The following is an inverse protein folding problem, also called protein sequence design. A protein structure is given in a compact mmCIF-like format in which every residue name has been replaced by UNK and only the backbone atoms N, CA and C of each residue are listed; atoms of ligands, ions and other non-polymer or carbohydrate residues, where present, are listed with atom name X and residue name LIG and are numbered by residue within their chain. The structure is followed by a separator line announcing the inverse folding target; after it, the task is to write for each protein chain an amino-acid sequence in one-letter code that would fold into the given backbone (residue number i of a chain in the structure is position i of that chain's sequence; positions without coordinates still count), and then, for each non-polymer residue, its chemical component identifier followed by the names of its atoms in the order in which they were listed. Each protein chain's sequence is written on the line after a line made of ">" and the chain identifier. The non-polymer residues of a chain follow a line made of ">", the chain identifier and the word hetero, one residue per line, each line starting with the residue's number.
data_IF_546337469876
#
_entry.id   IF_546337469876
#
_cell.length_a   1.000
_cell.length_b   1.000
_cell.length_c   1.000
_cell.angle_alpha   90.00
_cell.angle_beta   90.00
_cell.angle_gamma   90.00
#
_symmetry.space_group_name_H-M   'P 1'
#
loop_
_entity.id
_entity.type
_entity.pdbx_description
1 polymer ?
#
# COMPACT_ATOMS: atom_id res chain seq x y z
N UNK A 1 26.11 -36.62 20.64
CA UNK A 1 24.63 -35.74 20.92
C UNK A 1 23.54 -36.88 20.45
N UNK A 2 22.86 -37.22 21.08
CA UNK A 2 21.78 -38.22 20.27
C UNK A 2 20.75 -38.06 19.02
N UNK A 3 20.59 -38.55 18.31
CA UNK A 3 19.65 -38.70 17.06
C UNK A 3 18.17 -37.79 17.64
N UNK A 4 18.02 -38.18 18.64
CA UNK A 4 16.61 -37.65 19.24
C UNK A 4 16.73 -35.48 19.49
N UNK A 5 18.23 -35.37 19.66
CA UNK A 5 18.75 -34.22 19.44
C UNK A 5 18.29 -33.27 18.94
N UNK A 6 18.82 -33.88 17.98
CA UNK A 6 18.64 -33.50 16.46
C UNK A 6 17.49 -32.84 15.30
N UNK A 7 15.98 -33.73 16.07
CA UNK A 7 15.14 -33.45 15.41
C UNK A 7 14.08 -32.68 16.49
N UNK A 8 14.68 -32.21 17.56
CA UNK A 8 13.66 -31.60 18.38
C UNK A 8 13.80 -30.36 18.37
N UNK A 9 15.46 -29.76 17.73
CA UNK A 9 15.76 -27.90 17.49
C UNK A 9 14.77 -27.97 16.62
N UNK A 10 14.62 -28.17 15.12
CA UNK A 10 14.06 -27.87 14.20
C UNK A 10 12.45 -27.83 14.38
N UNK A 11 11.84 -28.70 15.13
CA UNK A 11 10.66 -28.29 15.87
C UNK A 11 10.01 -27.16 17.03
N UNK A 12 11.31 -27.31 17.93
CA UNK A 12 10.94 -25.93 18.68
C UNK A 12 11.10 -24.60 17.67
N UNK A 13 12.25 -24.60 17.07
CA UNK A 13 11.95 -23.36 16.01
C UNK A 13 11.17 -23.09 15.20
N UNK A 14 10.26 -23.94 15.01
CA UNK A 14 8.69 -23.30 13.53
C UNK A 14 7.52 -23.44 14.85
N UNK A 15 7.85 -24.24 15.99
CA UNK A 15 6.53 -23.59 16.70
C UNK A 15 6.87 -22.06 17.66
N UNK A 16 7.94 -22.26 17.75
CA UNK A 16 8.38 -20.82 18.43
C UNK A 16 8.24 -19.72 17.17
N UNK A 17 8.44 -19.65 15.90
CA UNK A 17 7.81 -19.22 14.67
C UNK A 17 6.35 -19.29 14.58
N UNK A 18 5.77 -20.10 14.69
CA UNK A 18 4.28 -19.95 14.28
C UNK A 18 3.73 -19.29 15.78
N UNK A 19 4.50 -19.32 16.86
CA UNK A 19 3.60 -18.36 17.62
C UNK A 19 4.19 -17.19 18.12
N UNK A 20 5.53 -16.58 17.40
CA UNK A 20 5.72 -15.59 17.27
C UNK A 20 5.12 -14.56 16.42
N UNK A 21 4.55 -15.59 15.11
CA UNK A 21 3.72 -15.27 13.93
C UNK A 21 1.95 -14.61 14.29
N UNK A 22 2.00 -15.57 15.32
CA UNK A 22 0.69 -15.18 15.98
C UNK A 22 0.34 -14.02 16.84
N UNK A 23 1.36 -13.98 17.49
CA UNK A 23 1.65 -12.80 18.36
C UNK A 23 2.22 -11.46 17.71
N UNK A 24 2.25 -11.30 16.39
CA UNK A 24 2.22 -10.16 15.67
C UNK A 24 3.93 -9.20 15.87
N UNK A 25 4.75 -10.41 16.07
CA UNK A 25 5.82 -10.54 16.32
C UNK A 25 7.02 -10.83 15.32
N UNK A 26 6.92 -10.03 14.30
CA UNK A 26 7.83 -9.91 12.69
C UNK A 26 8.63 -10.59 12.59
N UNK A 27 9.47 -9.36 13.06
CA UNK A 27 11.22 -10.16 12.97
C UNK A 27 11.51 -11.16 13.74
N UNK A 28 10.88 -11.61 14.87
CA UNK A 28 10.67 -12.80 15.78
C UNK A 28 10.74 -14.00 14.89
N UNK A 29 9.68 -13.80 14.51
CA UNK A 29 8.67 -14.74 13.57
C UNK A 29 9.29 -14.90 11.87
N UNK A 30 10.11 -14.30 11.43
CA UNK A 30 10.89 -14.28 10.38
C UNK A 30 12.19 -15.21 10.88
N UNK A 31 13.12 -14.76 12.09
CA UNK A 31 14.42 -14.97 12.11
C UNK A 31 14.05 -16.74 12.64
N UNK A 32 13.03 -17.10 13.28
CA UNK A 32 12.52 -18.68 14.17
C UNK A 32 11.91 -19.91 12.96
N UNK A 33 11.29 -18.89 11.76
CA UNK A 33 10.60 -19.78 10.88
C UNK A 33 11.95 -19.64 9.77
N UNK A 34 12.40 -19.14 9.58
CA UNK A 34 14.04 -18.87 8.33
C UNK A 34 14.56 -20.17 8.89
N UNK A 35 15.28 -20.63 10.45
CA UNK A 35 15.84 -21.00 11.21
C UNK A 35 15.75 -22.67 10.59
N UNK A 36 13.99 -22.45 11.12
CA UNK A 36 13.23 -24.48 10.49
C UNK A 36 13.43 -24.42 9.55
N UNK A 37 13.54 -23.10 8.52
CA UNK A 37 13.42 -23.52 6.94
C UNK A 37 15.21 -24.22 6.57
N UNK A 38 15.84 -23.72 7.09
CA UNK A 38 17.35 -24.14 6.61
C UNK A 38 17.80 -25.19 7.30
N UNK A 39 16.72 -25.46 8.57
CA UNK A 39 17.47 -27.52 9.67
C UNK A 39 16.63 -28.34 8.49
N UNK A 40 15.38 -27.87 8.45
CA UNK A 40 14.33 -29.50 7.97
C UNK A 40 13.29 -29.02 6.53
N UNK A 41 13.62 -27.60 5.84
CA UNK A 41 12.61 -27.21 5.12
C UNK A 41 11.20 -27.09 6.01
N UNK A 42 10.44 -25.92 5.10
CA UNK A 42 8.85 -25.95 5.78
C UNK A 42 7.82 -26.21 4.77
N UNK A 43 6.75 -26.38 4.92
CA UNK A 43 5.77 -26.58 4.46
C UNK A 43 4.55 -25.56 4.11
N UNK A 44 3.79 -25.43 2.95
CA UNK A 44 3.46 -24.36 1.81
C UNK A 44 3.01 -23.41 2.99
N UNK A 45 2.11 -23.65 3.71
CA UNK A 45 1.50 -22.58 4.82
C UNK A 45 2.71 -22.32 5.97
N UNK A 46 3.49 -22.63 6.66
CA UNK A 46 4.56 -22.16 7.28
C UNK A 46 5.66 -21.62 5.72
N UNK A 47 5.66 -21.93 4.96
CA UNK A 47 6.24 -21.18 3.81
C UNK A 47 5.98 -19.49 3.53
N UNK A 48 4.48 -19.50 3.28
CA UNK A 48 3.67 -18.38 3.55
C UNK A 48 3.64 -17.45 4.75
N UNK A 49 3.66 -17.96 6.30
CA UNK A 49 4.08 -17.23 6.83
C UNK A 49 5.42 -16.40 7.29
N UNK A 50 6.42 -17.24 6.55
CA UNK A 50 7.63 -16.95 6.74
C UNK A 50 7.71 -15.90 5.16
N UNK A 51 7.05 -15.98 4.30
CA UNK A 51 7.30 -14.67 3.11
C UNK A 51 6.54 -13.51 3.79
N UNK A 52 5.10 -13.92 4.23
CA UNK A 52 4.48 -12.82 5.33
C UNK A 52 5.39 -12.08 6.00
N UNK A 53 5.94 -12.64 6.66
CA UNK A 53 6.61 -12.10 7.77
C UNK A 53 8.13 -11.18 7.22
N UNK A 54 8.59 -12.01 5.90
CA UNK A 54 9.60 -11.12 5.89
C UNK A 54 9.03 -9.55 5.15
N UNK A 55 7.76 -9.91 4.28
CA UNK A 55 7.18 -8.37 3.48
C UNK A 55 7.10 -7.53 5.22
N UNK A 56 6.73 -8.02 6.00
CA UNK A 56 5.96 -7.30 7.33
C UNK A 56 7.19 -6.61 7.71
N UNK A 57 8.62 -7.25 7.80
CA UNK A 57 9.96 -6.42 8.38
C UNK A 57 10.30 -6.15 7.10
N UNK A 58 9.54 -6.10 5.71
CA UNK A 58 10.94 -4.87 4.78
C UNK A 58 11.47 -5.59 4.12
N UNK A 59 11.57 -6.71 4.28
CA UNK A 59 12.37 -7.57 3.06
C UNK A 59 11.62 -8.04 1.93
N UNK A 60 11.74 -7.38 1.41
CA UNK A 60 10.64 -7.66 -0.16
C UNK A 60 11.54 -8.66 -1.06
N UNK A 61 12.51 -8.48 -0.97
CA UNK A 61 13.43 -9.35 -2.14
C UNK A 61 13.20 -10.73 -1.84
N UNK A 62 13.73 -11.08 -0.48
CA UNK A 62 13.40 -12.46 0.35
C UNK A 62 11.69 -12.88 0.28
N UNK A 63 11.03 -11.70 0.08
CA UNK A 63 9.43 -12.46 0.44
C UNK A 63 9.28 -12.82 -1.07
N UNK A 64 9.62 -12.31 -1.98
CA UNK A 64 9.67 -12.41 -3.93
C UNK A 64 10.11 -14.09 -4.03
N UNK A 65 11.24 -14.05 -3.28
CA UNK A 65 11.85 -15.41 -3.71
C UNK A 65 11.43 -16.68 -2.63
N UNK A 66 10.71 -16.27 -1.47
CA UNK A 66 9.95 -17.32 -0.99
C UNK A 66 8.69 -17.86 -1.82
N UNK A 67 8.04 -16.85 -2.17
CA UNK A 67 6.72 -16.24 -2.90
C UNK A 67 6.97 -17.71 -4.05
N UNK A 68 8.23 -17.28 -4.88
CA UNK A 68 8.33 -17.86 -6.18
C UNK A 68 8.85 -19.30 -5.88
N UNK A 69 9.49 -19.97 -4.51
CA UNK A 69 9.79 -21.13 -3.97
C UNK A 69 8.50 -22.00 -3.84
N UNK A 70 7.86 -20.70 -2.74
CA UNK A 70 6.32 -21.44 -2.66
C UNK A 70 5.21 -21.93 -3.84
N UNK A 71 5.32 -20.89 -4.80
CA UNK A 71 4.98 -21.45 -6.39
C UNK A 71 5.26 -22.30 -7.11
N UNK A 72 6.58 -22.75 -7.06
CA UNK A 72 7.28 -24.02 -7.69
C UNK A 72 7.15 -25.31 -6.53
N UNK A 73 6.96 -25.42 -5.43
CA UNK A 73 7.01 -26.43 -4.70
C UNK A 73 5.36 -26.97 -4.42
N UNK A 74 4.35 -25.79 -4.88
CA UNK A 74 2.69 -26.00 -5.12
C UNK A 74 2.50 -27.08 -6.14
N UNK A 75 3.16 -26.43 -7.17
CA UNK A 75 3.28 -27.33 -8.69
C UNK A 75 3.77 -28.46 -8.80
N UNK A 76 5.23 -29.01 -8.13
CA UNK A 76 5.74 -30.00 -8.19
C UNK A 76 4.76 -30.59 -6.82
N UNK A 77 3.90 -30.45 -6.63
CA UNK A 77 2.47 -31.53 -5.54
C UNK A 77 1.31 -31.20 -6.45
N UNK A 78 1.20 -30.35 -7.65
CA UNK A 78 -0.33 -30.74 -8.28
C UNK A 78 -1.05 -29.69 -7.32
N UNK A 79 -0.29 -29.14 -7.10
CA UNK A 79 -1.92 -27.93 -5.83
C UNK A 79 -1.39 -26.75 -6.56
N UNK A 80 -2.44 -26.60 -7.88
CA UNK A 80 -2.31 -25.38 -8.61
C UNK A 80 -3.40 -24.23 -7.77
N UNK A 81 -4.28 -24.50 -7.46
CA UNK A 81 -4.59 -23.44 -6.14
C UNK A 81 -3.82 -22.78 -5.13
N UNK A 82 -3.16 -23.04 -4.42
CA UNK A 82 -2.30 -22.86 -3.80
C UNK A 82 -0.86 -21.95 -4.61
N UNK A 83 -0.46 -23.04 -5.43
CA UNK A 83 0.45 -22.35 -6.61
C UNK A 83 -0.15 -21.21 -7.07
N UNK A 84 -1.46 -20.79 -7.65
CA UNK A 84 -1.74 -19.91 -7.78
C UNK A 84 -2.02 -18.53 -6.82
N UNK A 85 -2.27 -18.80 -5.42
CA UNK A 85 -2.11 -18.13 -4.63
C UNK A 85 -0.90 -17.12 -4.54
N UNK A 86 0.10 -17.76 -4.07
CA UNK A 86 1.33 -17.77 -4.47
C UNK A 86 1.66 -16.47 -5.64
N UNK A 87 1.59 -17.12 -6.69
CA UNK A 87 1.49 -16.49 -7.80
C UNK A 87 0.81 -14.54 -7.77
N UNK A 88 -0.23 -15.59 -7.18
CA UNK A 88 -1.15 -13.52 -6.83
C UNK A 88 -0.33 -12.84 -6.06
N UNK A 89 -0.17 -13.23 -4.46
CA UNK A 89 0.25 -11.65 -4.41
C UNK A 89 1.67 -11.69 -4.25
N UNK A 90 2.84 -12.17 -5.03
CA UNK A 90 4.12 -12.02 -5.77
C UNK A 90 3.66 -10.62 -6.70
N UNK A 91 2.98 -11.41 -7.50
CA UNK A 91 2.04 -10.02 -8.66
C UNK A 91 1.65 -8.99 -8.04
N UNK A 92 0.71 -9.26 -7.05
CA UNK A 92 0.00 -8.07 -6.64
C UNK A 92 0.87 -7.13 -5.88
N UNK A 93 2.18 -7.55 -5.42
CA UNK A 93 2.82 -6.76 -4.47
C UNK A 93 4.03 -5.71 -5.40
N UNK A 94 4.39 -6.53 -6.55
CA UNK A 94 5.26 -5.88 -7.74
C UNK A 94 4.10 -4.83 -8.32
N UNK A 95 2.43 -5.62 -8.32
CA UNK A 95 1.95 -4.15 -8.69
C UNK A 95 1.81 -2.75 -7.93
N UNK A 96 2.14 -2.99 -6.70
CA UNK A 96 1.81 -2.26 -5.31
C UNK A 96 3.11 -1.16 -5.58
N UNK A 97 4.84 -2.16 -6.11
CA UNK A 97 5.76 -1.46 -5.94
C UNK A 97 5.70 -0.83 -7.25
N UNK A 98 4.86 -0.80 -8.41
CA UNK A 98 5.06 -0.17 -9.45
C UNK A 98 5.58 -1.02 -10.71
N UNK A 99 5.65 -2.35 -10.52
CA UNK A 99 6.47 -3.08 -11.09
C UNK A 99 5.69 -4.00 -12.20
N UNK A 100 4.95 -3.27 -12.95
CA UNK A 100 4.08 -3.88 -13.73
C UNK A 100 3.74 -4.48 -14.85
N UNK A 101 5.25 -4.78 -15.54
CA UNK A 101 5.78 -5.95 -16.65
C UNK A 101 5.81 -7.22 -15.70
N UNK A 102 6.22 -7.64 -14.78
CA UNK A 102 6.46 -8.58 -14.14
C UNK A 102 5.56 -9.09 -12.68
N UNK A 103 4.36 -8.11 -12.67
CA UNK A 103 3.14 -8.13 -12.38
C UNK A 103 2.20 -8.60 -13.10
N UNK A 104 2.48 -8.47 -14.06
CA UNK A 104 1.49 -9.05 -14.84
C UNK A 104 1.40 -10.28 -15.59
N UNK A 105 2.70 -10.60 -15.57
CA UNK A 105 3.34 -12.23 -15.55
C UNK A 105 2.79 -13.24 -15.07
N UNK A 106 3.26 -12.37 -13.52
CA UNK A 106 2.90 -13.12 -12.26
C UNK A 106 1.41 -13.84 -12.30
N UNK A 107 0.60 -12.28 -12.64
CA UNK A 107 -0.96 -12.19 -12.50
C UNK A 107 -1.67 -13.18 -13.76
N UNK A 108 -0.92 -13.22 -14.58
CA UNK A 108 -1.20 -14.35 -15.84
C UNK A 108 -0.98 -15.90 -15.78
N UNK A 109 0.44 -15.95 -14.83
CA UNK A 109 0.48 -17.21 -14.84
C UNK A 109 -0.44 -17.49 -13.43
N UNK A 110 -1.26 -17.14 -12.33
CA UNK A 110 -1.63 -17.28 -11.59
C UNK A 110 -3.41 -17.92 -11.84
N UNK A 111 -3.78 -16.97 -12.73
CA UNK A 111 -5.32 -17.24 -13.69
C UNK A 111 -5.25 -18.33 -15.17
N UNK A 112 -4.15 -17.97 -15.37
CA UNK A 112 -3.99 -20.07 -16.21
C UNK A 112 -4.06 -21.41 -14.94
N UNK A 113 -3.56 -21.06 -13.97
CA UNK A 113 -3.59 -22.25 -13.15
C UNK A 113 -4.42 -22.50 -12.79
N UNK A 114 -6.00 -21.51 -12.27
CA UNK A 114 -6.83 -21.21 -11.73
C UNK A 114 -7.89 -22.09 -13.30
N UNK A 115 -7.65 -21.30 -14.65
CA UNK A 115 -8.57 -21.96 -15.24
C UNK A 115 -7.85 -23.35 -15.70
N UNK A 116 -7.06 -24.12 -15.83
CA UNK A 116 -6.97 -25.23 -15.88
C UNK A 116 -7.00 -26.26 -14.44
N UNK A 117 -7.17 -25.64 -13.05
CA UNK A 117 -7.32 -26.51 -12.16
C UNK A 117 -9.06 -26.59 -12.06
N UNK A 118 -9.95 -25.60 -13.00
CA UNK A 118 -11.30 -25.93 -12.72
C UNK A 118 -12.36 -25.87 -11.78
N UNK A 119 -11.80 -25.23 -10.64
CA UNK A 119 -12.47 -25.27 -9.49
C UNK A 119 -12.83 -24.01 -8.71
N UNK A 120 -13.55 -24.02 -8.44
CA UNK A 120 -14.56 -22.81 -7.57
C UNK A 120 -13.33 -22.65 -6.44
N UNK A 121 -13.00 -21.53 -6.49
CA UNK A 121 -12.04 -20.95 -4.98
C UNK A 121 -12.03 -19.53 -4.89
N UNK A 122 -11.50 -18.77 -3.65
CA UNK A 122 -11.57 -17.68 -3.64
C UNK A 122 -10.50 -16.90 -4.26
N UNK A 123 -9.66 -17.66 -4.57
CA UNK A 123 -8.18 -16.82 -5.47
C UNK A 123 -8.74 -16.23 -6.79
N UNK A 124 -10.14 -16.99 -7.00
CA UNK A 124 -10.81 -15.89 -8.87
C UNK A 124 -11.04 -14.83 -8.26
N UNK A 125 -11.58 -14.74 -7.33
CA UNK A 125 -12.40 -13.12 -6.57
C UNK A 125 -10.94 -12.10 -6.25
N UNK A 126 -9.15 -13.12 -5.92
CA UNK A 126 -8.23 -12.08 -5.72
C UNK A 126 -7.69 -11.64 -7.02
N UNK A 127 -7.86 -12.63 -8.35
CA UNK A 127 -7.22 -11.97 -9.50
C UNK A 127 -8.45 -10.69 -10.05
N UNK A 128 -9.43 -10.56 -9.60
CA UNK A 128 -10.68 -9.58 -9.82
C UNK A 128 -9.74 -8.08 -9.57
N UNK A 129 -9.18 -8.16 -8.19
CA UNK A 129 -8.87 -7.16 -7.44
C UNK A 129 -7.79 -5.95 -8.64
N UNK A 130 -6.57 -6.39 -8.82
CA UNK A 130 -6.13 -6.18 -9.82
C UNK A 130 -6.46 -5.61 -11.80
N UNK A 131 -7.73 -6.52 -11.86
CA UNK A 131 -8.45 -6.24 -12.78
C UNK A 131 -9.48 -4.61 -12.78
N UNK A 132 -10.11 -4.48 -11.25
CA UNK A 132 -10.70 -3.56 -11.08
C UNK A 132 -10.07 -2.47 -10.68
N UNK A 133 -8.59 -2.56 -10.17
CA UNK A 133 -7.82 -0.84 -10.39
C UNK A 133 -7.63 -1.05 -11.52
N UNK A 134 -7.12 -1.73 -12.64
CA UNK A 134 -6.73 -1.30 -13.66
C UNK A 134 -8.29 -0.50 -14.25
N UNK A 135 -9.40 -0.89 -13.87
CA UNK A 135 -10.28 -0.41 -14.42
C UNK A 135 -10.59 1.01 -13.99
N UNK A 136 -10.63 1.40 -12.74
CA UNK A 136 -10.52 2.50 -11.78
C UNK A 136 -9.53 3.49 -12.84
N UNK A 137 -8.23 2.92 -13.08
CA UNK A 137 -6.91 4.16 -13.07
C UNK A 137 -7.34 4.42 -14.80
N UNK A 138 -8.44 3.61 -15.63
CA UNK A 138 -8.43 3.48 -16.75
C UNK A 138 -9.83 4.46 -17.20
N UNK A 139 -10.46 4.96 -15.68
CA UNK A 139 -11.72 5.96 -15.83
C UNK A 139 -13.00 4.91 -15.66
N UNK A 140 -13.39 3.88 -15.81
CA UNK A 140 -14.25 3.30 -15.71
C UNK A 140 -14.64 2.66 -14.20
N UNK A 141 -15.36 4.21 -13.56
CA UNK A 141 -15.83 3.19 -11.91
C UNK A 141 -16.72 2.52 -12.27
N UNK A 142 -17.98 2.87 -12.97
CA UNK A 142 -18.84 1.64 -13.43
C UNK A 142 -18.68 0.35 -13.64
N UNK A 143 -17.83 -0.48 -14.54
CA UNK A 143 -16.72 -1.39 -14.67
C UNK A 143 -16.13 -1.56 -13.43
N UNK A 144 -15.40 -1.37 -13.07
CA UNK A 144 -14.53 -1.11 -10.94
C UNK A 144 -15.55 -1.63 -10.24
N UNK A 145 -16.80 -0.72 -9.92
CA UNK A 145 -18.10 -1.19 -9.24
C UNK A 145 -18.68 -2.59 -9.34
N UNK A 146 -18.80 -2.92 -10.67
CA UNK A 146 -19.19 -4.51 -11.17
C UNK A 146 -18.77 -5.82 -11.08
N UNK A 147 -17.30 -5.44 -11.06
CA UNK A 147 -16.07 -6.23 -10.58
C UNK A 147 -16.16 -6.35 -9.24
N UNK A 148 -15.93 -5.03 -8.13
CA UNK A 148 -15.56 -5.37 -6.54
C UNK A 148 -16.73 -6.07 -6.09
N UNK A 149 -18.16 -5.82 -7.01
CA UNK A 149 -19.18 -6.76 -6.72
C UNK A 149 -19.40 -7.91 -6.22
N UNK A 150 -18.67 -8.12 -7.68
CA UNK A 150 -17.94 -9.86 -7.89
C UNK A 150 -17.05 -10.50 -6.41
N UNK A 151 -15.74 -9.61 -6.44
CA UNK A 151 -14.68 -9.66 -5.42
C UNK A 151 -15.59 -10.23 -3.89
N UNK A 152 -16.53 -9.12 -3.83
CA UNK A 152 -17.33 -9.11 -2.44
C UNK A 152 -17.94 -10.86 -2.13
N UNK A 153 -18.90 -11.11 -3.59
CA UNK A 153 -19.99 -12.06 -3.33
C UNK A 153 -19.07 -13.63 -3.60
N UNK A 154 -17.81 -13.83 -3.80
CA UNK A 154 -16.86 -14.31 -4.03
C UNK A 154 -16.22 -14.69 -2.56
N UNK A 155 -16.11 -13.28 -2.30
CA UNK A 155 -15.17 -13.53 -0.59
C UNK A 155 -16.51 -13.50 0.89
N UNK A 156 -18.03 -13.46 0.69
CA UNK A 156 -18.42 -13.86 1.04
C UNK A 156 -19.11 -15.69 1.10
N UNK A 157 -19.47 -16.42 -0.19
CA UNK A 157 -19.65 -17.15 -0.52
C UNK A 157 -18.50 -18.14 0.10
N UNK A 158 -17.20 -18.07 0.18
CA UNK A 158 -16.47 -18.57 0.61
C UNK A 158 -15.94 -18.36 2.19
N UNK A 159 -16.63 -17.09 2.84
CA UNK A 159 -16.44 -16.79 4.26
C UNK A 159 -14.86 -16.34 4.50
N UNK A 160 -14.27 -15.33 3.37
CA UNK A 160 -12.70 -15.08 3.38
C UNK A 160 -13.10 -13.69 3.55
N UNK A 161 -12.89 -13.45 5.23
CA UNK A 161 -13.08 -12.05 5.72
C UNK A 161 -12.12 -10.95 4.81
N UNK A 162 -10.67 -11.50 4.58
CA UNK A 162 -9.85 -10.37 3.40
C UNK A 162 -10.72 -10.15 1.93
N UNK A 163 -10.68 -10.96 1.40
CA UNK A 163 -11.68 -10.69 0.27
C UNK A 163 -12.76 -9.81 0.17
N UNK A 164 -13.40 -10.33 1.33
CA UNK A 164 -14.42 -9.50 1.46
C UNK A 164 -14.54 -8.24 1.43
N UNK A 165 -13.24 -7.94 2.62
CA UNK A 165 -12.79 -6.41 2.99
C UNK A 165 -12.22 -6.12 1.46
N UNK A 166 -11.49 -6.52 1.06
CA UNK A 166 -10.84 -5.78 -0.73
C UNK A 166 -12.10 -5.59 -1.41
N UNK A 167 -13.01 -6.42 -1.71
CA UNK A 167 -14.24 -5.95 -2.20
C UNK A 167 -14.97 -5.09 -2.10
N UNK A 168 -15.22 -4.81 -0.33
CA UNK A 168 -16.14 -3.58 -0.22
C UNK A 168 -15.12 -2.35 -0.49
N UNK A 169 -14.33 -2.60 0.16
CA UNK A 169 -13.16 -1.14 0.03
C UNK A 169 -12.71 -0.81 -1.10
N UNK A 170 -12.89 -1.81 -2.61
CA UNK A 170 -12.72 -0.85 -4.06
C UNK A 170 -14.29 -0.71 -4.45
N UNK A 171 -15.46 -1.18 -4.05
CA UNK A 171 -16.94 -0.50 -4.18
C UNK A 171 -16.77 0.90 -3.59
N UNK A 172 -16.04 0.94 -2.95
CA UNK A 172 -16.33 2.17 -2.00
C UNK A 172 -15.40 3.37 -2.36
N UNK A 173 -14.09 3.05 -3.62
CA UNK A 173 -13.37 3.76 -3.97
C UNK A 173 -14.73 3.96 -5.60
N UNK A 174 -14.88 3.00 -6.18
CA UNK A 174 -15.69 3.11 -6.98
C UNK A 174 -17.18 4.18 -7.08
N UNK A 175 -17.74 3.97 -5.92
CA UNK A 175 -18.44 4.96 -5.62
C UNK A 175 -18.41 6.02 -5.25
N UNK A 176 -17.09 6.34 -4.86
CA UNK A 176 -16.88 7.46 -4.77
C UNK A 176 -16.31 8.46 -6.13
N UNK A 177 -15.88 7.94 -6.62
CA UNK A 177 -15.74 8.40 -8.36
C UNK A 177 -16.53 8.41 -8.97
N UNK A 178 -18.21 7.70 -8.76
CA UNK A 178 -19.11 8.00 -9.42
C UNK A 178 -20.11 9.18 -8.68
N UNK A 179 -19.40 9.91 -7.46
CA UNK A 179 -19.77 10.53 -7.06
C UNK A 179 -21.08 10.76 -6.20
N UNK A 180 -20.99 9.31 -5.50
CA UNK A 180 -22.25 8.65 -4.54
C UNK A 180 -21.49 8.35 -3.30
N UNK A 181 -21.18 9.55 -2.85
CA UNK A 181 -20.14 9.94 -1.81
C UNK A 181 -20.27 9.32 0.15
N UNK A 182 -22.04 9.31 -0.11
CA UNK A 182 -22.41 8.62 1.11
C UNK A 182 -22.67 7.29 1.10
N UNK A 183 -22.55 6.54 -0.03
CA UNK A 183 -22.92 5.20 0.17
C UNK A 183 -21.25 4.71 0.37
N UNK A 184 -19.96 5.26 -0.98
CA UNK A 184 -18.68 5.02 -0.39
C UNK A 184 -18.44 5.16 0.79
N UNK A 185 -18.81 6.49 1.43
CA UNK A 185 -18.22 6.17 3.18
C UNK A 185 -18.53 5.20 4.24
N UNK A 186 -20.18 4.69 3.54
CA UNK A 186 -20.84 3.73 4.64
C UNK A 186 -19.53 2.61 4.41
N UNK A 187 -19.51 2.15 3.22
CA UNK A 187 -18.35 0.66 2.70
C UNK A 187 -17.04 0.84 3.79
N UNK A 188 -16.30 2.67 3.31
CA UNK A 188 -15.32 2.56 4.28
C UNK A 188 -15.30 2.95 6.16
N UNK A 189 -16.68 2.94 5.88
CA UNK A 189 -16.84 2.83 7.95
C UNK A 189 -16.95 1.12 8.05
N UNK A 190 -17.19 0.63 7.48
CA UNK A 190 -18.05 -1.04 7.53
C UNK A 190 -15.98 -1.90 7.62
N UNK A 191 -15.15 -1.79 6.54
CA UNK A 191 -14.27 -2.36 6.52
C UNK A 191 -13.22 -1.81 7.39
N UNK A 192 -13.66 -0.38 7.97
CA UNK A 192 -12.72 -0.36 9.31
C UNK A 192 -12.75 -0.67 10.27
N UNK A 193 -14.02 -1.20 10.73
CA UNK A 193 -14.98 -1.97 11.44
C UNK A 193 -14.05 -2.92 11.94
N UNK A 194 -13.90 -3.77 10.71
CA UNK A 194 -13.19 -5.20 10.14
C UNK A 194 -11.97 -4.82 10.53
N UNK A 195 -11.34 -4.13 9.74
CA UNK A 195 -9.58 -3.92 10.53
C UNK A 195 -9.36 -3.66 11.90
N UNK A 196 -10.16 -3.07 12.36
CA UNK A 196 -9.74 -2.73 13.53
C UNK A 196 -10.50 -3.64 14.91
N UNK A 197 -11.59 -4.84 14.31
CA UNK A 197 -11.46 -5.48 15.09
C UNK A 197 -10.31 -6.57 15.11
N UNK A 198 -9.71 -6.47 13.87
CA UNK A 198 -8.51 -7.66 13.83
C UNK A 198 -9.07 -8.91 12.93
N UNK A 199 -9.74 -8.71 12.53
CA UNK A 199 -10.75 -9.58 11.67
C UNK A 199 -10.06 -9.98 10.36
N UNK A 200 -8.95 -9.09 10.20
CA UNK A 200 -8.37 -9.17 8.43
C UNK A 200 -6.92 -9.40 8.81
N UNK A 201 -6.68 -10.14 7.99
CA UNK A 201 -4.75 -10.52 8.19
C UNK A 201 -4.13 -9.57 7.67
N UNK A 202 -2.47 -9.42 9.20
CA UNK A 202 -1.80 -7.79 8.55
C UNK A 202 -2.08 -7.28 7.59
N UNK A 203 -1.78 -7.83 6.26
CA UNK A 203 -1.56 -7.14 4.77
C UNK A 203 -2.56 -6.31 4.44
N UNK A 204 -3.63 -7.08 4.47
CA UNK A 204 -4.66 -6.89 3.99
C UNK A 204 -5.59 -5.04 5.37
N UNK A 205 -5.28 -5.63 6.91
CA UNK A 205 -5.48 -4.49 7.57
C UNK A 205 -4.34 -3.26 7.02
N UNK A 206 -3.46 -3.58 6.58
CA UNK A 206 -2.27 -2.55 6.16
C UNK A 206 -2.81 -1.33 5.08
N UNK A 207 -3.29 -2.35 4.08
CA UNK A 207 -4.07 -1.83 2.61
C UNK A 207 -5.27 -1.16 3.13
N UNK A 208 -5.70 -1.87 3.92
CA UNK A 208 -7.22 -1.14 3.80
C UNK A 208 -6.67 0.20 4.69
N UNK A 209 -6.25 0.65 5.84
CA UNK A 209 -5.84 1.27 6.32
C UNK A 209 -5.33 2.54 5.15
N UNK A 210 -4.56 2.08 4.23
CA UNK A 210 -4.01 3.44 3.59
C UNK A 210 -4.74 4.01 2.39
N UNK A 211 -5.31 2.69 1.75
CA UNK A 211 -6.31 3.15 1.06
C UNK A 211 -7.62 3.67 1.56
N UNK A 212 -8.24 3.99 2.90
CA UNK A 212 -9.56 4.39 3.07
C UNK A 212 -9.09 5.68 3.63
N UNK A 213 -7.83 5.96 4.16
CA UNK A 213 -6.98 7.34 4.54
C UNK A 213 -7.05 7.99 3.27
N UNK A 214 -6.42 7.95 1.98
CA UNK A 214 -6.45 8.37 1.12
C UNK A 214 -7.69 8.55 0.61
N UNK A 215 -8.45 7.82 0.40
CA UNK A 215 -10.23 8.18 0.19
C UNK A 215 -10.70 9.16 0.64
N UNK A 216 -10.59 9.17 2.01
CA UNK A 216 -11.48 9.90 2.59
C UNK A 216 -10.68 11.34 2.06
N UNK A 217 -9.08 11.58 1.84
CA UNK A 217 -8.28 12.97 1.60
C UNK A 217 -9.06 13.32 0.27
N UNK A 218 -8.83 12.53 -0.82
CA UNK A 218 -9.96 12.74 -2.07
C UNK A 218 -11.25 13.25 -2.25
N UNK A 219 -12.01 12.55 -1.02
CA UNK A 219 -13.21 13.55 -1.24
C UNK A 219 -13.32 14.68 -0.20
N UNK A 220 -11.93 15.16 0.83
CA UNK A 220 -12.41 16.22 1.25
C UNK A 220 -12.68 15.48 3.15
N UNK A 221 -13.37 14.70 2.76
CA UNK A 221 -13.67 14.17 4.67
C UNK A 221 -12.42 13.80 5.55
N UNK A 222 -11.81 15.19 5.82
CA UNK A 222 -10.53 15.53 6.54
C UNK A 222 -11.16 14.73 7.90
N UNK A 223 -12.25 14.62 8.74
CA UNK A 223 -12.69 14.27 9.90
C UNK A 223 -12.22 12.71 9.84
N UNK A 224 -12.55 11.89 8.53
CA UNK A 224 -12.70 10.72 8.75
C UNK A 224 -10.98 9.70 8.81
N UNK A 225 -9.95 11.41 7.55
CA UNK A 225 -8.72 10.74 7.21
C UNK A 225 -8.50 10.81 8.31
N UNK A 226 -8.63 11.93 9.88
CA UNK A 226 -7.80 11.98 11.10
C UNK A 226 -8.01 10.74 11.50
N UNK A 227 -9.69 10.55 11.91
CA UNK A 227 -9.82 9.39 12.85
C UNK A 227 -8.95 8.25 12.07
N UNK A 228 -9.02 7.89 11.39
CA UNK A 228 -8.24 6.38 10.72
C UNK A 228 -6.53 6.36 10.45
N UNK A 229 -6.48 8.01 10.17
CA UNK A 229 -4.59 8.13 10.45
C UNK A 229 -3.89 7.85 11.86
N UNK A 230 -5.14 7.92 12.99
CA UNK A 230 -5.20 7.59 14.04
C UNK A 230 -4.97 6.47 14.42
N UNK A 231 -5.99 5.68 14.33
CA UNK A 231 -6.46 4.46 14.69
C UNK A 231 -5.22 3.62 13.89
N UNK A 232 -4.83 3.99 12.33
CA UNK A 232 -3.46 3.26 11.83
C UNK A 232 -1.89 3.45 12.62
N UNK A 233 -1.90 4.55 13.24
CA UNK A 233 -0.79 4.90 14.15
C UNK A 233 -0.89 4.20 15.13
N UNK A 234 -1.85 4.20 15.72
CA UNK A 234 -2.14 3.08 17.38
C UNK A 234 -1.63 1.27 16.69
N UNK A 235 -2.20 0.83 15.66
CA UNK A 235 -1.61 0.15 14.63
C UNK A 235 -0.77 -0.60 14.79
N UNK A 236 0.10 0.44 13.73
CA UNK A 236 1.62 0.47 14.20
C UNK A 236 2.30 0.35 15.14
N UNK A 237 2.10 1.00 16.17
CA UNK A 237 2.88 1.47 17.28
C UNK A 237 2.57 0.06 18.02
N UNK A 238 1.85 -0.59 18.25
CA UNK A 238 1.63 -2.09 18.55
C UNK A 238 2.32 -2.87 17.92
N UNK A 239 2.65 -2.78 16.98
CA UNK A 239 3.96 -4.12 16.31
C UNK A 239 5.13 -3.10 15.90
N UNK A 240 5.98 -3.20 16.71
CA UNK A 240 7.21 -2.44 16.59
C UNK A 240 7.80 -3.11 15.50
N UNK A 241 8.00 -4.33 14.66
CA UNK A 241 8.63 -4.65 13.82
C UNK A 241 8.37 -4.35 12.21
N UNK A 242 6.99 -3.93 12.63
CA UNK A 242 6.28 -3.36 10.81
C UNK A 242 6.89 -1.98 10.18
N UNK A 243 7.34 -2.42 8.95
CA UNK A 243 7.57 -1.82 8.55
C UNK A 243 7.06 -1.57 6.71
N UNK A 244 6.19 -2.15 6.53
CA UNK A 244 5.42 -1.39 5.50
C UNK A 244 4.65 0.10 5.44
N UNK A 245 3.96 -0.17 6.26
CA UNK A 245 2.49 0.72 6.45
C UNK A 245 2.89 2.47 7.50
N UNK A 246 4.74 1.44 8.18
CA UNK A 246 4.69 3.05 8.49
C UNK A 246 5.38 4.36 8.58
N UNK A 247 6.25 4.21 7.50
CA UNK A 247 6.02 5.41 6.48
C UNK A 247 4.82 5.93 5.74
N UNK A 248 4.12 5.26 5.18
CA UNK A 248 2.69 6.05 4.31
C UNK A 248 2.22 6.13 5.45
N UNK A 249 1.88 5.56 6.78
CA UNK A 249 1.42 6.13 7.92
C UNK A 249 1.66 7.88 8.63
N UNK A 250 3.04 8.02 8.58
CA UNK A 250 4.28 9.43 8.64
C UNK A 250 3.55 10.54 7.73
N UNK A 251 3.24 9.67 6.47
CA UNK A 251 2.97 10.99 4.92
C UNK A 251 1.37 11.62 5.00
N UNK A 252 0.58 10.21 5.11
CA UNK A 252 -0.51 10.70 5.82
C UNK A 252 -1.09 11.63 6.74
N UNK A 253 -0.42 11.49 7.55
CA UNK A 253 -0.33 12.22 9.44
C UNK A 253 0.30 13.24 9.11
N UNK A 254 1.29 13.77 8.10
CA UNK A 254 2.18 14.63 7.61
C UNK A 254 0.96 15.68 6.80
N UNK A 255 0.23 15.20 5.92
CA UNK A 255 -0.77 15.69 5.23
C UNK A 255 -1.65 16.28 5.99
N UNK A 256 -2.36 15.60 6.76
CA UNK A 256 -3.60 16.27 7.97
C UNK A 256 -2.85 16.97 8.75
N UNK A 257 -1.76 17.09 9.54
CA UNK A 257 -0.65 18.31 10.07
C UNK A 257 -0.92 19.67 9.48
N UNK A 258 -0.29 19.07 8.34
CA UNK A 258 -0.24 20.63 7.33
C UNK A 258 -1.66 21.13 7.32
N UNK A 259 -2.28 20.54 6.41
CA UNK A 259 -3.72 21.10 6.63
C UNK A 259 -4.46 21.31 8.03
N UNK A 260 -4.42 21.19 9.17
CA UNK A 260 -4.44 21.94 10.43
C UNK A 260 -3.48 22.73 11.22
N UNK A 261 -2.82 23.33 9.90
CA UNK A 261 -1.77 24.38 10.73
C UNK A 261 -0.68 24.23 11.86
N UNK A 262 -0.58 22.56 11.59
CA UNK A 262 0.06 21.95 13.13
C UNK A 262 1.69 21.85 12.31
N UNK A 263 2.48 22.67 11.51
CA UNK A 263 3.35 22.74 10.59
C UNK A 263 4.59 21.97 11.07
N UNK A 264 4.94 22.24 12.57
CA UNK A 264 6.67 21.74 12.95
C UNK A 264 6.06 20.28 13.52
N UNK A 265 5.19 19.59 13.58
CA UNK A 265 4.50 18.20 13.85
C UNK A 265 4.13 17.71 12.20
N UNK A 266 4.03 18.32 11.23
CA UNK A 266 3.86 17.86 10.24
C UNK A 266 5.21 17.74 9.50
N UNK A 267 6.09 18.82 9.67
CA UNK A 267 8.35 18.59 9.67
C UNK A 267 8.67 17.40 10.27
N UNK A 268 8.28 17.10 12.04
CA UNK A 268 8.86 15.78 11.74
C UNK A 268 8.26 14.68 11.74
N UNK A 269 6.87 14.32 11.17
CA UNK A 269 6.36 13.38 10.60
C UNK A 269 6.48 13.12 9.10
N UNK A 270 6.97 14.09 8.00
CA UNK A 270 7.59 14.18 6.98
C UNK A 270 8.75 13.65 6.97
N UNK A 271 9.96 14.12 8.18
CA UNK A 271 11.23 13.54 7.92
C UNK A 271 11.07 12.39 8.45
N UNK A 272 10.46 11.83 9.48
CA UNK A 272 10.81 10.67 9.86
C UNK A 272 10.22 9.86 8.67
N UNK A 273 9.01 10.00 7.54
CA UNK A 273 8.81 9.69 6.77
C UNK A 273 9.69 8.92 5.69
N UNK A 274 10.85 10.45 5.34
CA UNK A 274 11.83 10.78 4.29
C UNK A 274 13.06 9.60 5.05
N UNK A 275 13.48 9.08 5.95
CA UNK A 275 14.23 8.90 6.48
C UNK A 275 13.80 6.98 6.43
N UNK A 276 12.98 6.97 6.76
CA UNK A 276 12.52 5.51 6.54
C UNK A 276 11.96 5.33 4.99
N UNK A 277 11.69 6.01 4.28
CA UNK A 277 10.96 5.50 2.48
C UNK A 277 12.50 5.52 1.96
N UNK A 278 13.29 6.08 2.03
CA UNK A 278 14.85 6.74 0.93
C UNK A 278 15.28 5.38 1.25
N UNK A 279 16.18 5.17 -0.10
CA UNK A 279 16.86 4.47 0.16
C UNK A 279 17.91 4.10 1.12
N UNK A 280 18.44 3.44 2.35
CA UNK A 280 19.59 2.98 3.07
C UNK A 280 20.49 3.29 2.28
N UNK A 281 21.55 3.98 3.17
CA UNK A 281 23.23 3.74 2.74
C UNK A 281 23.85 2.44 3.46
N UNK A 282 23.15 2.05 3.97
CA UNK A 282 23.56 0.22 4.72
C UNK A 282 23.09 -0.41 2.98
N UNK A 283 24.32 -1.32 2.70
CA UNK A 283 24.09 -2.03 1.44
C UNK A 283 23.11 -3.37 2.15
N UNK A 284 22.86 -3.74 3.07
CA UNK A 284 21.92 -4.65 3.74
C UNK A 284 20.62 -4.43 3.11
N UNK A 285 20.54 -3.24 3.22
CA UNK A 285 18.60 -2.37 3.24
C UNK A 285 18.76 -1.90 1.56
N UNK A 286 19.93 -1.48 0.71
CA UNK A 286 19.81 -0.81 -0.16
C UNK A 286 19.30 -2.25 -1.59
N UNK A 287 18.96 -2.94 -1.30
CA UNK A 287 17.96 -3.90 -2.03
C UNK A 287 16.77 -3.85 -1.71
N UNK A 288 16.14 -2.64 -0.37
CA UNK A 288 14.83 -2.76 -0.42
C UNK A 288 14.53 -1.15 -1.74
N UNK A 289 13.35 -1.63 -2.68
CA UNK A 289 13.04 -0.74 -4.09
C UNK A 289 12.64 0.38 -2.92
N UNK A 290 12.47 1.67 -3.16
CA UNK A 290 12.30 2.76 -2.71
C UNK A 290 10.51 2.69 -2.92
N UNK A 291 9.84 3.20 -1.63
CA UNK A 291 8.49 2.62 -1.50
C UNK A 291 7.89 3.79 -2.29
N UNK A 292 6.91 3.44 -2.69
CA UNK A 292 6.28 4.67 -3.59
C UNK A 292 5.90 5.54 -2.71
N UNK A 293 5.80 5.69 -1.70
CA UNK A 293 5.45 6.54 -0.71
C UNK A 293 6.32 7.79 -0.31
N UNK A 294 7.54 7.29 -0.82
CA UNK A 294 8.58 8.15 -0.71
C UNK A 294 8.64 9.54 -1.19
N UNK A 295 7.93 9.73 -2.68
CA UNK A 295 7.63 10.87 -3.37
C UNK A 295 6.59 11.94 -2.20
N UNK A 296 5.87 10.83 -1.70
CA UNK A 296 4.94 11.97 -1.16
C UNK A 296 5.34 12.83 0.23
N UNK A 297 6.13 11.70 0.78
CA UNK A 297 7.10 12.41 2.07
C UNK A 297 7.64 13.37 1.57
N UNK A 298 8.74 13.51 0.34
CA UNK A 298 9.39 14.56 0.38
C UNK A 298 8.30 15.88 -0.43
N UNK A 299 7.25 15.47 -1.34
CA UNK A 299 6.31 16.29 -1.18
C UNK A 299 5.92 17.42 -0.18
N UNK A 300 5.74 16.48 1.07
CA UNK A 300 5.04 17.24 2.24
C UNK A 300 6.07 17.81 2.94
N UNK A 301 7.48 17.87 2.67
CA UNK A 301 8.86 18.55 2.94
C UNK A 301 8.50 19.72 1.83
N UNK A 302 8.27 19.95 0.99
CA UNK A 302 8.22 20.69 -0.03
C UNK A 302 6.77 21.57 0.28
N UNK A 303 6.19 21.31 0.34
CA UNK A 303 4.87 21.87 0.88
C UNK A 303 5.02 22.57 2.66
N UNK A 304 5.97 22.08 3.58
CA UNK A 304 5.89 23.02 4.35
C UNK A 304 6.83 24.35 4.42
N UNK A 305 8.32 23.74 3.22
CA UNK A 305 9.36 24.70 2.95
C UNK A 305 8.77 25.90 2.56
N UNK A 306 7.59 25.50 1.34
CA UNK A 306 7.16 26.66 1.44
C UNK A 306 6.09 27.58 2.03
N UNK A 307 5.49 27.00 2.55
CA UNK A 307 4.83 27.66 3.78
C UNK A 307 5.68 28.48 4.88
N UNK A 308 7.14 28.28 4.95
CA UNK A 308 8.25 28.62 5.62
C UNK A 308 8.84 29.67 4.82
N UNK A 309 8.73 29.69 3.45
CA UNK A 309 9.17 30.46 2.76
C UNK A 309 10.53 30.23 2.63
N UNK A 310 10.83 28.67 2.67
CA UNK A 310 12.02 28.65 2.51
C UNK A 310 12.37 28.16 1.28
N UNK A 311 12.33 28.49 -0.05
CA UNK A 311 11.54 28.48 -1.20
C UNK A 311 13.02 27.35 -2.49
N UNK A 312 14.26 27.50 -1.83
CA UNK A 312 15.14 26.93 -2.05
C UNK A 312 14.78 25.08 -1.90
N UNK A 313 14.59 25.03 -0.46
CA UNK A 313 14.30 23.83 -0.23
C UNK A 313 13.46 23.48 -0.74
N UNK A 314 12.21 23.94 -0.88
CA UNK A 314 10.84 23.51 -1.10
C UNK A 314 10.94 22.84 -2.62
N UNK A 315 11.88 23.76 -3.84
CA UNK A 315 12.47 22.89 -5.02
C UNK A 315 13.02 21.91 -5.21
N UNK A 316 14.04 22.09 -3.81
CA UNK A 316 14.66 20.59 -3.49
C UNK A 316 14.06 19.55 -3.47
N UNK A 317 12.77 19.62 -2.13
CA UNK A 317 12.26 18.41 -2.19
C UNK A 317 10.77 18.15 -3.10
N UNK A 318 10.26 19.37 -3.68
CA UNK A 318 9.56 18.75 -4.76
C UNK A 318 10.38 17.81 -6.07
N UNK A 319 11.59 18.35 -6.21
CA UNK A 319 12.62 17.51 -7.63
C UNK A 319 12.99 16.04 -6.90
N UNK A 320 13.12 15.79 -5.49
CA UNK A 320 13.25 14.90 -5.45
C UNK A 320 12.11 13.94 -4.90
N UNK A 321 10.82 14.27 -4.36
CA UNK A 321 9.63 13.66 -4.88
C UNK A 321 9.06 13.57 -6.27
N UNK A 322 9.12 14.21 -7.01
CA UNK A 322 9.46 13.51 -8.60
C UNK A 322 10.32 12.68 -9.01
N UNK A 323 11.29 12.47 -8.67
CA UNK A 323 12.75 11.49 -8.84
C UNK A 323 11.39 10.16 -8.31
N UNK A 324 11.13 10.17 -7.25
CA UNK A 324 9.81 8.91 -6.63
C UNK A 324 8.75 8.73 -7.38
N UNK A 325 8.04 9.73 -8.59
CA UNK A 325 7.06 9.44 -8.86
C UNK A 325 5.79 10.37 -8.72
N UNK A 326 6.18 10.96 -7.29
CA UNK A 326 5.11 12.18 -7.04
C UNK A 326 5.16 13.08 -8.30
N UNK A 327 4.16 13.60 -8.32
CA UNK A 327 3.59 14.50 -9.77
C UNK A 327 3.87 16.14 -8.55
N UNK A 328 4.66 16.93 -9.06
CA UNK A 328 5.13 18.28 -8.46
C UNK A 328 3.97 19.21 -7.92
N UNK A 329 3.15 19.23 -8.33
CA UNK A 329 1.80 19.75 -8.78
C UNK A 329 0.90 19.64 -7.54
N UNK A 330 0.00 20.27 -7.14
CA UNK A 330 0.00 22.08 -7.46
C UNK A 330 1.45 22.43 -6.72
N UNK A 331 1.73 22.14 -5.70
CA UNK A 331 2.50 22.48 -5.14
C UNK A 331 4.13 23.52 -5.46
N UNK A 332 4.77 22.82 -6.58
CA UNK A 332 5.05 23.86 -7.85
C UNK A 332 5.03 25.00 -8.12
N UNK A 333 3.84 24.91 -8.53
CA UNK A 333 3.52 26.24 -8.99
C UNK A 333 2.99 27.04 -7.64
N UNK A 334 2.24 26.52 -7.21
CA UNK A 334 1.99 27.65 -5.91
C UNK A 334 3.57 28.54 -5.37
N UNK A 335 4.71 27.60 -5.38
CA UNK A 335 6.21 27.57 -5.34
C UNK A 335 6.16 28.93 -6.01
N UNK A 336 6.12 28.80 -7.90
CA UNK A 336 6.50 29.83 -8.32
C UNK A 336 5.79 30.63 -8.44
N UNK A 337 4.06 31.04 -7.68
CA UNK A 337 3.40 32.15 -7.38
C UNK A 337 3.91 32.97 -6.18
N UNK A 338 4.41 32.39 -5.21
CA UNK A 338 5.01 33.02 -3.67
C UNK A 338 6.41 33.14 -4.48
N UNK A 339 7.17 32.95 -5.28
CA UNK A 339 8.34 33.59 -5.76
C UNK A 339 8.05 34.99 -6.76
N UNK A 340 6.95 35.35 -7.25
CA UNK A 340 6.44 36.21 -8.52
C UNK A 340 6.69 35.70 -9.82
N UNK A 341 6.48 34.90 -9.91
CA UNK A 341 6.48 34.02 -11.21
C UNK A 341 5.20 33.39 -11.48
N UNK A 342 4.17 34.31 -12.12
CA UNK A 342 2.85 33.78 -11.76
C UNK A 342 2.35 33.11 -13.29
N UNK A 343 3.30 33.75 -14.18
CA UNK A 343 2.78 33.13 -15.94
C UNK A 343 3.45 32.37 -15.93
N UNK A 344 4.56 31.37 -15.28
CA UNK A 344 4.97 30.07 -14.97
C UNK A 344 4.17 29.64 -14.08
N UNK A 345 3.66 29.52 -13.01
CA UNK A 345 2.38 28.95 -12.30
C UNK A 345 1.01 28.78 -13.11
N UNK A 346 0.69 29.83 -13.76
CA UNK A 346 -0.34 29.41 -14.27
C UNK A 346 -0.31 28.58 -15.70
N UNK A 347 1.09 28.80 -16.33
CA UNK A 347 0.93 27.67 -17.71
C UNK A 347 1.35 26.00 -17.09
N UNK A 348 1.67 25.98 -15.43
CA UNK A 348 2.48 24.62 -14.95
C UNK A 348 0.63 24.09 -14.82
N UNK A 349 0.09 25.15 -14.15
CA UNK A 349 -1.14 23.98 -13.89
C UNK A 349 -2.06 24.19 -14.79
N UNK A 350 -2.28 24.85 -16.12
CA UNK A 350 -2.85 24.38 -17.08
C UNK A 350 -2.11 23.06 -17.66
N UNK A 351 -1.08 22.94 -17.78
CA UNK A 351 -0.95 21.67 -18.35
C UNK A 351 -1.07 20.22 -17.39
N UNK A 352 -1.06 20.78 -16.07
CA UNK A 352 -1.01 19.75 -15.32
C UNK A 352 -2.89 19.13 -15.54
N UNK A 353 -3.24 20.45 -15.53
CA UNK A 353 -5.35 20.28 -15.54
C UNK A 353 -5.39 19.45 -16.73
N UNK A 354 -5.05 19.50 -17.68
CA UNK A 354 -4.74 19.13 -19.47
C UNK A 354 -4.77 16.96 -19.30
N UNK A 355 -3.60 17.19 -18.80
CA UNK A 355 -2.86 15.95 -18.34
C UNK A 355 -4.04 14.90 -17.46
N UNK A 356 -4.54 15.80 -16.49
CA UNK A 356 -5.09 15.14 -14.89
C UNK A 356 -6.31 14.06 -15.30
N UNK A 357 -6.25 13.20 -14.36
CA UNK A 357 -7.74 12.00 -14.27
C UNK A 357 -8.86 13.15 -13.48
N UNK A 358 -9.98 12.20 -13.07
CA UNK A 358 -10.86 13.07 -12.76
C UNK A 358 -10.48 13.77 -11.11
N UNK A 359 -10.11 12.11 -10.52
CA UNK A 359 -9.19 12.63 -9.06
C UNK A 359 -8.43 13.51 -8.92
N UNK A 360 -7.35 13.57 -9.80
CA UNK A 360 -6.55 14.66 -9.73
C UNK A 360 -6.89 16.05 -9.61
N UNK A 361 -7.89 16.01 -10.92
CA UNK A 361 -8.23 17.42 -10.93
C UNK A 361 -8.59 17.99 -9.72
N UNK A 362 -9.31 18.04 -8.92
CA UNK A 362 -10.05 18.31 -7.84
C UNK A 362 -9.17 19.17 -6.89
N UNK A 363 -7.86 18.55 -6.66
CA UNK A 363 -6.59 18.64 -6.06
C UNK A 363 -6.08 20.15 -6.67
N UNK A 364 -6.06 20.10 -8.23
CA UNK A 364 -5.72 20.75 -8.44
C UNK A 364 -6.12 22.60 -9.04
N UNK A 365 -7.82 21.99 -9.03
CA UNK A 365 -8.14 23.55 -8.78
C UNK A 365 -8.64 24.39 -7.88
N UNK A 366 -8.06 24.06 -6.74
CA UNK A 366 -7.98 24.48 -5.96
C UNK A 366 -6.86 26.11 -5.99
N UNK A 367 -5.62 25.30 -6.16
CA UNK A 367 -4.38 26.25 -6.74
C UNK A 367 -4.36 26.97 -8.06
N UNK A 368 -4.96 26.45 -8.71
CA UNK A 368 -5.90 26.79 -9.99
C UNK A 368 -6.38 28.40 -9.82
N UNK A 369 -7.49 28.06 -9.21
CA UNK A 369 -8.08 29.67 -8.66
C UNK A 369 -6.92 30.84 -8.18
N UNK A 370 -6.33 30.13 -7.25
CA UNK A 370 -5.24 31.20 -6.54
C UNK A 370 -4.67 31.95 -7.54
N UNK A 371 -4.27 31.15 -8.40
CA UNK A 371 -2.92 31.63 -9.36
C UNK A 371 -3.51 32.44 -10.59
N UNK A 372 -4.91 32.07 -10.72
CA UNK A 372 -5.77 32.73 -12.36
C UNK A 372 -5.87 34.08 -11.06
N UNK A 373 -6.64 33.93 -10.30
CA UNK A 373 -6.92 35.64 -9.64
C UNK A 373 -5.78 36.12 -9.29
N UNK A 374 -4.47 35.77 -8.83
CA UNK A 374 -3.30 36.61 -8.45
C UNK A 374 -2.78 37.20 -10.10
N UNK A 375 -2.87 36.36 -10.94
CA UNK A 375 -2.40 36.77 -12.30
C UNK A 375 -2.95 37.75 -13.09
N UNK A 376 -4.46 37.93 -13.26
CA UNK A 376 -5.49 38.32 -13.77
C UNK A 376 -6.02 37.80 -14.73
#
# INVERSE_FOLDING_TARGET
>A
MTGRERGAAPRRALDHGRESFRRRRWEDAYAQLSRADQESGLGTEDLERLATAAYLTGRDGECDLLRERGHRECLGRGEHVAAARCAFWLGFDLLLRGEEIRAGGWLGRARRLLDEAGHDCPEQGYLLVPLAIGQLGAGDPAATLATYEQVTEIGDRFGDPDLTALGRLGRGEALAALGRIADATALFDEVMVAATAGELSPTVTGITYCAVVQACQEIFDLRRARAWTTALTRWCAAQPDLVPFRGQCLVHRAEILVLEGSWSEAAAAAGQACERLAPSPDPRRAEASAHPAAGGAFYQLGELHRLHGRFAEADAAYREGARWGRQPQPGLALLRLAQGRGEAAAAALRRALAEASAPDRSVLLAAAVEVLLTTG
#
